data_IF_239636675668
#
_entry.id   IF_239636675668
#
_cell.length_a   1.000
_cell.length_b   1.000
_cell.length_c   1.000
_cell.angle_alpha   90.00
_cell.angle_beta   90.00
_cell.angle_gamma   90.00
#
_symmetry.space_group_name_H-M   'P 1'
#
loop_
_entity.id
_entity.type
_entity.pdbx_description
1 polymer ?
#
# COMPACT_ATOMS: atom_id res chain seq x y z
N UNK A 1 -27.94 -3.71 0.04
CA UNK A 1 -27.52 -2.93 0.26
C UNK A 1 -26.72 -3.30 1.17
N UNK A 2 -25.19 -3.71 0.51
CA UNK A 2 -24.09 -4.28 1.36
C UNK A 2 -23.67 -5.51 0.85
N UNK A 3 -22.37 -4.80 0.46
CA UNK A 3 -21.10 -6.10 -0.06
C UNK A 3 -19.80 -5.26 0.27
N UNK A 4 -19.26 -5.67 1.80
CA UNK A 4 -17.94 -5.06 2.58
C UNK A 4 -17.13 -5.92 1.29
N UNK A 5 -16.81 -5.62 0.42
CA UNK A 5 -15.35 -5.89 -0.03
C UNK A 5 -14.51 -5.89 1.23
N UNK A 6 -13.99 -7.32 1.33
CA UNK A 6 -12.66 -7.10 2.18
C UNK A 6 -11.77 -6.73 1.52
N UNK A 7 -11.46 -5.22 2.21
CA UNK A 7 -10.56 -4.57 1.49
C UNK A 7 -9.08 -4.99 1.65
N UNK A 8 -8.16 -5.53 1.36
CA UNK A 8 -7.39 -6.21 1.63
C UNK A 8 -5.91 -5.25 2.17
N UNK A 9 -5.75 -5.30 3.04
CA UNK A 9 -5.08 -4.92 4.01
C UNK A 9 -3.67 -5.04 4.23
N UNK A 10 -2.48 -4.75 3.15
CA UNK A 10 -1.46 -5.14 3.21
C UNK A 10 -0.44 -3.86 4.13
N UNK A 11 -0.37 -4.32 5.19
CA UNK A 11 0.79 -3.41 6.24
C UNK A 11 2.21 -3.68 5.58
N UNK A 12 2.92 -2.33 5.06
CA UNK A 12 4.15 -1.76 4.53
C UNK A 12 4.76 -1.45 5.68
N UNK A 13 6.69 -1.27 5.30
CA UNK A 13 7.58 -1.02 6.10
C UNK A 13 8.28 0.49 5.50
N UNK A 14 7.30 0.66 4.41
CA UNK A 14 7.80 2.17 3.65
C UNK A 14 6.67 3.21 3.24
N UNK A 15 7.19 4.71 3.56
CA UNK A 15 6.35 5.21 2.93
C UNK A 15 5.96 5.27 1.36
N UNK A 16 6.84 4.53 0.63
CA UNK A 16 6.97 4.19 -0.94
C UNK A 16 6.36 3.43 -0.55
N UNK A 17 5.33 2.51 -1.63
CA UNK A 17 4.93 1.20 -1.64
C UNK A 17 4.96 0.68 -3.34
N UNK A 18 5.14 -0.17 -3.84
CA UNK A 18 5.06 -0.69 -5.21
C UNK A 18 4.09 -1.36 -5.26
N UNK A 19 2.76 -1.16 -5.95
CA UNK A 19 2.01 -2.02 -6.32
C UNK A 19 1.84 -2.55 -7.80
N UNK A 20 1.79 -3.76 -8.01
CA UNK A 20 1.25 -4.33 -9.45
C UNK A 20 0.78 -5.12 -9.24
N UNK A 21 0.06 -5.35 -8.39
CA UNK A 21 -1.15 -5.98 -8.36
C UNK A 21 -0.99 -7.79 -8.23
N UNK A 22 0.07 -7.96 -7.79
CA UNK A 22 -0.10 -9.21 -7.32
C UNK A 22 0.90 -10.26 -8.35
N UNK A 23 1.77 -9.39 -9.14
CA UNK A 23 2.72 -10.37 -9.63
C UNK A 23 1.85 -11.71 -11.37
N UNK A 24 0.71 -11.18 -11.41
CA UNK A 24 -0.59 -11.65 -12.07
C UNK A 24 -0.56 -11.75 -13.35
N UNK A 25 -1.60 -12.35 -14.24
CA UNK A 25 -1.94 -11.60 -15.53
C UNK A 25 -2.39 -11.07 -15.71
N UNK A 26 -3.33 -10.73 -14.29
CA UNK A 26 -4.69 -9.77 -14.56
C UNK A 26 -4.34 -8.46 -13.04
N UNK A 27 -3.02 -8.33 -12.79
CA UNK A 27 -2.28 -7.41 -12.28
C UNK A 27 -2.82 -6.04 -13.08
N UNK A 28 -1.57 -4.91 -12.73
CA UNK A 28 -1.98 -3.54 -13.29
C UNK A 28 0.06 -3.30 -13.24
N UNK A 29 0.32 -2.72 -14.22
CA UNK A 29 1.86 -1.84 -14.29
C UNK A 29 1.86 -1.56 -12.61
N UNK A 30 3.45 -1.75 -12.56
CA UNK A 30 4.04 -1.48 -11.13
C UNK A 30 3.77 0.06 -11.15
N UNK A 31 3.41 0.11 -9.90
CA UNK A 31 3.07 1.85 -9.38
C UNK A 31 3.40 2.44 -8.40
N UNK A 32 3.77 3.63 -8.25
CA UNK A 32 4.56 3.62 -6.64
C UNK A 32 2.91 4.32 -6.20
N UNK A 33 3.29 4.56 -5.28
CA UNK A 33 2.10 4.97 -4.32
C UNK A 33 2.94 5.22 -2.74
N UNK A 34 2.40 6.57 -2.63
CA UNK A 34 2.97 7.08 -1.57
C UNK A 34 1.77 7.45 -0.56
N UNK A 35 2.66 6.57 0.90
CA UNK A 35 1.47 6.65 1.91
C UNK A 35 1.42 8.44 2.31
N UNK A 36 0.44 8.46 2.75
CA UNK A 36 0.28 10.35 3.13
C UNK A 36 0.49 10.12 4.86
N UNK A 37 0.43 11.21 5.65
CA UNK A 37 1.05 11.45 6.73
C UNK A 37 0.04 10.70 8.07
N UNK A 38 -0.91 9.65 7.30
CA UNK A 38 -1.73 9.57 8.56
C UNK A 38 -1.12 7.60 7.82
N UNK A 39 0.12 7.51 6.87
CA UNK A 39 0.31 6.30 6.89
C UNK A 39 -0.31 5.14 6.34
N UNK A 40 -1.22 5.64 5.38
CA UNK A 40 -2.18 4.67 4.72
C UNK A 40 -2.57 5.57 2.80
N UNK A 41 -2.55 4.63 1.94
CA UNK A 41 -3.07 4.40 1.16
C UNK A 41 -3.73 3.47 0.39
N UNK A 42 -4.73 3.88 -0.73
CA UNK A 42 -5.49 2.70 -1.46
C UNK A 42 -5.15 2.70 -2.84
N UNK A 43 -4.97 1.56 -3.38
CA UNK A 43 -4.63 1.62 -4.69
C UNK A 43 -5.90 1.74 -5.30
N UNK A 44 -5.69 2.37 -6.42
CA UNK A 44 -7.04 2.77 -7.09
C UNK A 44 -7.56 1.61 -8.79
N UNK A 45 -6.03 0.68 -8.72
CA UNK A 45 -6.44 -0.33 -9.30
C UNK A 45 -6.47 -1.78 -8.77
N UNK A 46 -6.15 -2.31 -7.40
CA UNK A 46 -6.39 -3.19 -6.96
C UNK A 46 -7.62 -3.05 -5.65
N UNK A 47 -7.86 -1.78 -5.47
CA UNK A 47 -8.72 -1.85 -4.12
C UNK A 47 -8.18 -1.87 -3.23
N UNK A 48 -6.59 -2.10 -3.38
CA UNK A 48 -6.17 -2.80 -1.60
C UNK A 48 -5.68 -1.50 -1.08
N UNK A 49 -5.91 -2.09 0.16
CA UNK A 49 -5.30 -0.54 1.80
C UNK A 49 -3.63 -1.18 1.89
N UNK A 50 -2.72 -0.08 1.88
CA UNK A 50 -1.56 -0.55 2.11
C UNK A 50 -1.53 0.93 3.39
N UNK A 51 -1.23 0.13 4.72
CA UNK A 51 -1.23 1.22 5.88
C UNK A 51 0.02 0.50 6.47
N UNK A 52 1.28 1.56 6.77
CA UNK A 52 2.66 1.15 7.37
C UNK A 52 2.36 0.74 8.60
N UNK A 53 3.81 -0.10 8.56
CA UNK A 53 3.50 -0.60 10.17
C UNK A 53 4.16 0.48 11.81
N UNK A 54 3.47 -0.57 12.24
CA UNK A 54 3.86 0.80 13.68
C UNK A 54 5.26 0.17 13.99
N UNK A 55 6.16 1.19 13.42
CA UNK A 55 7.70 1.16 13.52
C UNK A 55 8.34 0.94 12.50
N UNK A 56 7.55 1.34 11.42
CA UNK A 56 8.14 1.52 10.00
C UNK A 56 8.76 2.62 9.83
N UNK A 57 10.23 2.66 9.42
CA UNK A 57 11.45 3.50 9.53
C UNK A 57 10.39 4.96 8.33
N UNK A 58 9.95 5.57 8.89
CA UNK A 58 9.92 6.76 7.95
C UNK A 58 10.47 7.85 8.25
N UNK A 59 11.79 7.94 8.80
CA UNK A 59 13.07 8.73 8.18
C UNK A 59 14.06 8.88 9.21
N UNK A 60 14.90 8.13 8.96
CA UNK A 60 16.81 8.16 9.41
C UNK A 60 17.55 7.72 8.81
N UNK A 61 17.79 7.71 7.44
CA UNK A 61 19.27 7.58 7.76
C UNK A 61 20.18 8.22 8.25
N UNK A 62 20.57 7.73 9.22
CA UNK A 62 21.50 8.30 10.38
C UNK A 62 23.13 7.61 10.39
N UNK A 63 23.87 8.21 9.33
CA UNK A 63 25.16 8.77 9.80
C UNK A 63 25.65 8.72 8.49
#
# INVERSE_FOLDING_TARGET
>A
MSAMQPIETIEVETLTVGCDGGGGALGHPLVYLTLGAEGKVECPYCSRHFVLKEGANTGTHGH
#
